data_IF_347770913617
#
_entry.id   IF_347770913617
#
_cell.length_a   1.000
_cell.length_b   1.000
_cell.length_c   1.000
_cell.angle_alpha   90.00
_cell.angle_beta   90.00
_cell.angle_gamma   90.00
#
_symmetry.space_group_name_H-M   'P 1'
#
loop_
_entity.id
_entity.type
_entity.pdbx_description
1 polymer ?
#
# COMPACT_ATOMS: atom_id res chain seq x y z
N UNK A 1 9.35 0.37 -20.31
CA UNK A 1 8.39 0.56 -18.54
C UNK A 1 6.96 -0.09 -18.62
N UNK A 2 6.26 0.25 -19.53
CA UNK A 2 5.02 -0.99 -19.10
C UNK A 2 5.46 -2.12 -19.31
N UNK A 3 6.04 -2.62 -20.09
CA UNK A 3 5.99 -4.16 -21.42
C UNK A 3 6.64 -4.84 -19.27
N UNK A 4 7.78 -4.01 -18.77
CA UNK A 4 8.48 -4.40 -17.92
C UNK A 4 7.71 -4.98 -16.41
N UNK A 5 6.62 -3.88 -16.45
CA UNK A 5 5.39 -4.01 -15.18
C UNK A 5 4.57 -5.16 -15.56
N UNK A 6 4.22 -5.15 -16.71
CA UNK A 6 3.31 -6.03 -17.49
C UNK A 6 3.76 -8.00 -17.54
N UNK A 7 4.93 -7.68 -17.29
CA UNK A 7 6.20 -9.23 -17.39
C UNK A 7 6.08 -9.70 -16.12
N UNK A 8 6.87 -8.79 -15.37
CA UNK A 8 7.41 -8.97 -14.46
C UNK A 8 6.18 -9.21 -12.85
N UNK A 9 5.48 -7.99 -13.15
CA UNK A 9 4.14 -7.76 -11.99
C UNK A 9 4.52 -7.34 -10.93
N UNK A 10 3.62 -7.70 -9.65
CA UNK A 10 4.24 -7.38 -8.74
C UNK A 10 4.96 -8.84 -7.97
N UNK A 11 4.68 -9.72 -7.98
CA UNK A 11 5.36 -11.00 -7.83
C UNK A 11 6.39 -11.28 -7.92
N UNK A 12 6.52 -10.86 -9.61
CA UNK A 12 8.43 -10.80 -10.39
C UNK A 12 9.26 -9.90 -9.33
N UNK A 13 8.80 -9.02 -9.08
CA UNK A 13 9.74 -7.64 -8.88
C UNK A 13 9.79 -8.80 -6.64
N UNK A 14 8.92 -8.52 -6.09
CA UNK A 14 9.10 -8.91 -5.12
C UNK A 14 10.12 -10.26 -4.70
N UNK A 15 9.88 -11.29 -5.60
CA UNK A 15 10.74 -12.13 -5.49
C UNK A 15 12.44 -11.87 -5.88
N UNK A 16 12.56 -10.93 -6.11
CA UNK A 16 13.82 -10.15 -6.21
C UNK A 16 14.36 -9.42 -5.28
N UNK A 17 13.42 -8.42 -4.96
CA UNK A 17 13.38 -8.10 -3.20
C UNK A 17 13.71 -8.73 -1.97
N UNK A 18 13.20 -10.02 -2.03
CA UNK A 18 13.17 -11.10 -1.25
C UNK A 18 14.48 -12.17 -1.60
N UNK A 19 15.10 -12.00 -2.38
CA UNK A 19 16.55 -12.69 -3.02
C UNK A 19 17.76 -11.51 -2.86
N UNK A 20 17.34 -10.12 -2.85
CA UNK A 20 17.74 -9.57 -2.14
C UNK A 20 18.22 -9.06 -0.28
N UNK A 21 17.50 -9.18 0.35
CA UNK A 21 17.07 -9.54 1.40
C UNK A 21 18.40 -10.80 2.44
N UNK A 22 17.78 -12.07 1.46
CA UNK A 22 18.47 -12.77 1.61
C UNK A 22 19.90 -12.71 2.07
N UNK A 23 20.47 -12.41 0.41
CA UNK A 23 21.57 -12.24 0.37
C UNK A 23 22.60 -10.98 1.67
N UNK A 24 21.52 -10.64 2.03
CA UNK A 24 21.97 -8.98 3.06
C UNK A 24 21.88 -10.30 4.46
N UNK A 25 22.03 -11.32 4.84
CA UNK A 25 22.17 -12.16 6.45
C UNK A 25 23.42 -12.63 5.66
N UNK A 26 24.49 -12.62 6.78
CA UNK A 26 26.03 -13.59 6.39
C UNK A 26 25.25 -15.40 6.26
N UNK A 27 25.89 -15.89 5.27
CA UNK A 27 25.74 -17.44 4.98
C UNK A 27 25.90 -18.08 6.57
N UNK A 28 24.44 -18.71 6.83
CA UNK A 28 25.01 -19.57 8.16
C UNK A 28 26.34 -20.67 7.75
N UNK A 29 27.35 -20.55 8.60
CA UNK A 29 28.04 -21.48 8.20
C UNK A 29 27.43 -23.11 8.30
N UNK A 30 27.69 -23.80 7.14
CA UNK A 30 26.82 -25.05 6.83
C UNK A 30 27.29 -25.96 8.22
N UNK A 31 26.02 -26.54 8.58
CA UNK A 31 26.43 -27.54 9.53
C UNK A 31 27.55 -28.40 9.23
N UNK A 32 29.00 -28.74 10.05
CA UNK A 32 29.82 -29.85 9.58
C UNK A 32 28.89 -30.95 10.12
N UNK A 33 28.74 -31.55 8.25
CA UNK A 33 29.08 -33.01 8.02
C UNK A 33 30.06 -33.96 9.13
N UNK A 34 29.59 -34.17 10.55
CA UNK A 34 30.32 -35.33 11.62
C UNK A 34 30.43 -36.69 10.38
N UNK A 35 30.92 -37.14 10.57
CA UNK A 35 30.87 -38.59 9.92
C UNK A 35 30.38 -39.48 10.60
N UNK A 36 29.96 -40.64 10.88
CA UNK A 36 29.15 -41.87 10.96
C UNK A 36 29.96 -42.01 12.15
N UNK A 37 29.28 -42.12 12.96
CA UNK A 37 29.74 -42.67 14.82
C UNK A 37 28.53 -43.32 15.18
N UNK A 38 28.33 -44.46 15.16
CA UNK A 38 27.60 -45.39 15.67
C UNK A 38 27.28 -44.95 17.10
N UNK A 39 26.61 -44.54 18.33
CA UNK A 39 26.32 -45.10 19.21
C UNK A 39 24.93 -44.49 19.68
N UNK A 40 23.96 -45.20 20.40
CA UNK A 40 22.56 -44.88 20.53
C UNK A 40 22.49 -44.03 22.20
N UNK A 41 22.19 -42.43 21.42
CA UNK A 41 21.39 -42.01 22.78
C UNK A 41 19.86 -41.20 22.88
N UNK A 42 19.00 -41.04 23.59
CA UNK A 42 17.53 -40.90 23.35
C UNK A 42 17.34 -39.35 22.95
N UNK A 43 15.87 -39.41 22.07
CA UNK A 43 16.31 -38.43 21.10
C UNK A 43 16.08 -36.76 21.82
N UNK A 44 17.43 -36.61 21.57
CA UNK A 44 17.19 -34.45 22.29
C UNK A 44 16.59 -34.18 21.23
N UNK A 45 15.88 -33.32 21.65
CA UNK A 45 15.04 -32.55 20.64
C UNK A 45 15.65 -31.73 19.79
N UNK A 46 15.69 -31.74 18.63
CA UNK A 46 16.53 -30.22 18.27
C UNK A 46 16.40 -29.02 18.39
N UNK A 47 17.75 -28.76 19.03
CA UNK A 47 17.25 -27.03 19.53
C UNK A 47 17.02 -26.01 18.69
N UNK A 48 16.14 -25.40 18.73
CA UNK A 48 15.67 -24.37 17.39
C UNK A 48 16.60 -23.67 17.62
N UNK A 49 16.69 -23.31 16.49
CA UNK A 49 18.11 -22.24 16.28
C UNK A 49 17.57 -20.74 16.99
N UNK A 50 18.62 -20.35 17.90
CA UNK A 50 18.45 -19.05 18.17
C UNK A 50 18.16 -18.48 18.09
N UNK A 51 16.72 -17.54 18.62
CA UNK A 51 16.56 -16.10 17.44
C UNK A 51 17.63 -14.93 17.06
N UNK A 52 17.20 -14.44 15.99
CA UNK A 52 18.58 -13.62 15.80
C UNK A 52 17.80 -12.45 15.00
N UNK A 53 18.03 -10.64 14.79
CA UNK A 53 17.95 -10.04 14.16
C UNK A 53 16.87 -9.28 14.42
N UNK A 54 16.28 -8.12 13.36
CA UNK A 54 15.56 -7.39 14.12
C UNK A 54 14.62 -7.24 13.15
N UNK A 55 13.20 -7.14 13.24
CA UNK A 55 11.81 -7.12 12.40
C UNK A 55 11.71 -5.73 12.70
N UNK A 56 11.53 -4.92 11.93
CA UNK A 56 10.50 -3.46 12.09
C UNK A 56 9.29 -3.82 11.21
N UNK A 57 8.00 -3.89 11.90
CA UNK A 57 6.49 -3.66 11.13
C UNK A 57 5.70 -2.01 11.24
N UNK A 58 5.55 -1.69 9.79
CA UNK A 58 4.85 -0.62 10.31
C UNK A 58 3.88 -0.64 8.78
N UNK A 59 3.06 0.20 8.83
CA UNK A 59 1.74 0.45 7.74
C UNK A 59 1.74 1.90 7.25
N UNK A 60 1.94 2.50 5.41
CA UNK A 60 1.91 2.89 4.95
C UNK A 60 0.54 2.97 4.14
N UNK A 61 0.43 4.20 3.38
CA UNK A 61 -0.31 4.52 2.03
C UNK A 61 0.19 5.11 0.89
N UNK A 62 0.19 4.72 -0.24
CA UNK A 62 0.39 5.29 -1.31
C UNK A 62 -0.56 5.74 -2.26
N UNK A 63 -0.50 7.16 -1.82
CA UNK A 63 -1.50 8.09 -2.31
C UNK A 63 -1.65 7.70 -4.14
N UNK A 64 -2.72 7.59 -4.60
CA UNK A 64 -3.61 7.05 -6.41
C UNK A 64 -3.38 8.46 -6.75
N UNK A 65 -2.92 8.72 -8.04
CA UNK A 65 -3.40 10.27 -8.35
C UNK A 65 -4.59 9.94 -9.05
N UNK A 66 -5.64 10.91 -8.04
CA UNK A 66 -7.02 11.13 -7.80
C UNK A 66 -7.26 12.70 -7.91
N UNK A 67 -7.73 13.11 -8.23
CA UNK A 67 -8.72 14.12 -7.86
C UNK A 67 -9.64 14.37 -6.86
N UNK A 68 -8.98 14.94 -5.81
CA UNK A 68 -10.12 14.62 -4.43
C UNK A 68 -11.13 14.28 -4.52
N UNK A 69 -11.82 13.74 -3.83
CA UNK A 69 -13.27 12.67 -4.54
C UNK A 69 -14.56 13.75 -3.08
N UNK A 70 -15.05 14.72 -4.22
CA UNK A 70 -15.90 15.18 -3.48
C UNK A 70 -17.61 14.92 -4.28
N UNK A 71 -18.23 14.74 -3.69
CA UNK A 71 -19.68 13.57 -4.13
C UNK A 71 -20.45 14.20 -5.04
N UNK A 72 -20.20 15.97 -5.15
CA UNK A 72 -21.22 16.30 -5.83
C UNK A 72 -20.02 16.85 -7.45
N UNK A 73 -18.58 16.05 -6.90
CA UNK A 73 -17.80 16.49 -8.47
C UNK A 73 -17.51 15.29 -8.99
N UNK A 74 -17.82 13.98 -8.50
CA UNK A 74 -17.86 12.61 -8.65
C UNK A 74 -19.16 12.13 -10.02
N UNK A 75 -20.38 13.13 -8.56
CA UNK A 75 -21.39 13.12 -9.26
C UNK A 75 -21.85 13.58 -11.04
N UNK A 76 -20.87 14.78 -11.08
CA UNK A 76 -20.98 15.34 -12.41
C UNK A 76 -19.89 14.94 -13.12
N UNK A 77 -19.33 14.35 -12.93
CA UNK A 77 -18.02 13.39 -13.63
C UNK A 77 -18.71 12.34 -14.46
N UNK A 78 -19.51 11.68 -13.55
CA UNK A 78 -20.67 10.58 -14.23
C UNK A 78 -21.54 11.15 -15.12
N UNK A 79 -22.08 12.18 -14.77
CA UNK A 79 -23.35 12.97 -15.66
C UNK A 79 -22.48 13.13 -16.85
N UNK A 80 -21.10 13.77 -16.87
CA UNK A 80 -20.34 14.05 -18.04
C UNK A 80 -19.92 12.92 -18.89
N UNK A 81 -19.74 11.49 -18.48
CA UNK A 81 -19.15 10.46 -18.79
C UNK A 81 -20.96 9.46 -19.70
N UNK A 82 -21.11 9.42 -18.82
CA UNK A 82 -22.95 8.60 -19.06
C UNK A 82 -23.75 10.01 -20.11
N UNK A 83 -23.40 11.16 -20.76
CA UNK A 83 -23.77 11.77 -21.56
C UNK A 83 -22.73 11.66 -22.76
N UNK A 84 -21.62 11.61 -22.38
CA UNK A 84 -20.79 11.36 -23.70
C UNK A 84 -21.51 10.37 -24.39
N UNK A 85 -21.64 9.20 -23.53
CA UNK A 85 -22.07 7.70 -23.81
C UNK A 85 -23.38 7.58 -24.70
N UNK A 86 -24.15 8.41 -24.56
CA UNK A 86 -25.29 8.60 -25.08
C UNK A 86 -25.48 9.24 -26.49
N UNK A 87 -24.16 9.95 -26.82
CA UNK A 87 -23.86 10.43 -27.82
C UNK A 87 -23.51 9.25 -28.83
N UNK A 88 -22.45 8.24 -28.32
CA UNK A 88 -21.63 7.03 -28.86
C UNK A 88 -23.29 5.80 -29.36
N UNK A 89 -23.81 5.95 -28.24
CA UNK A 89 -25.33 5.00 -28.47
C UNK A 89 -26.14 5.96 -29.79
N UNK A 90 -26.13 6.84 -29.91
CA UNK A 90 -27.16 7.27 -30.98
C UNK A 90 -26.76 7.37 -31.66
N UNK A 91 -25.50 7.52 -32.09
CA UNK A 91 -24.46 8.10 -33.19
C UNK A 91 -24.69 7.81 -34.57
N UNK A 92 -25.92 6.01 -34.43
CA UNK A 92 -26.48 4.88 -35.89
C UNK A 92 -27.57 5.91 -35.79
N UNK A 93 -28.24 6.20 -34.95
CA UNK A 93 -29.76 6.75 -34.92
C UNK A 93 -29.74 8.66 -35.71
N UNK A 94 -28.88 9.19 -35.87
CA UNK A 94 -28.24 10.49 -36.04
C UNK A 94 -28.78 11.12 -37.75
N UNK A 95 -29.72 11.51 -37.42
CA UNK A 95 -30.41 12.09 -38.75
C UNK A 95 -32.08 11.42 -38.74
N UNK A 96 -32.57 10.24 -38.32
CA UNK A 96 -33.83 9.33 -37.81
C UNK A 96 -34.82 10.04 -36.52
N UNK A 97 -33.83 9.59 -35.35
CA UNK A 97 -34.42 10.08 -34.31
C UNK A 97 -33.47 11.54 -33.50
N UNK A 98 -34.47 12.36 -33.08
CA UNK A 98 -33.69 13.20 -31.97
C UNK A 98 -33.50 12.36 -30.58
N UNK A 99 -31.77 12.78 -30.47
CA UNK A 99 -31.25 12.70 -28.82
C UNK A 99 -32.14 13.23 -27.89
N UNK A 100 -31.85 12.06 -27.01
CA UNK A 100 -32.38 11.92 -25.53
C UNK A 100 -32.52 13.25 -24.74
N UNK A 101 -33.57 13.64 -24.36
CA UNK A 101 -32.97 15.06 -23.26
C UNK A 101 -32.35 14.91 -21.87
N UNK A 102 -31.13 15.41 -22.21
CA UNK A 102 -29.98 14.77 -20.81
C UNK A 102 -29.50 16.81 -19.84
N UNK A 103 -30.47 17.84 -20.82
CA UNK A 103 -29.96 18.78 -19.81
C UNK A 103 -28.19 18.74 -19.71
N UNK A 104 -27.77 18.97 -20.52
CA UNK A 104 -26.40 19.19 -20.64
C UNK A 104 -25.74 20.35 -19.87
N UNK A 105 -26.60 21.29 -20.97
CA UNK A 105 -26.08 22.79 -21.13
C UNK A 105 -26.60 23.17 -19.26
N UNK A 106 -27.53 22.67 -19.13
CA UNK A 106 -28.11 23.43 -17.67
C UNK A 106 -27.76 22.80 -16.84
N UNK A 107 -27.46 21.94 -16.44
CA UNK A 107 -26.04 20.90 -15.79
C UNK A 107 -25.38 21.46 -15.39
N UNK A 108 -24.20 21.51 -16.42
CA UNK A 108 -23.12 22.18 -16.58
C UNK A 108 -22.64 23.26 -16.05
N UNK A 109 -23.96 24.42 -15.90
CA UNK A 109 -24.26 25.39 -16.14
C UNK A 109 -24.39 25.84 -14.34
N UNK A 110 -25.14 25.03 -13.89
CA UNK A 110 -25.14 24.63 -12.64
C UNK A 110 -23.98 24.19 -11.23
N UNK A 111 -23.25 23.34 -11.74
CA UNK A 111 -22.37 22.94 -11.02
C UNK A 111 -21.15 23.79 -11.01
N UNK A 112 -20.79 25.14 -12.42
CA UNK A 112 -19.91 25.54 -12.40
C UNK A 112 -20.08 26.75 -11.11
N UNK A 113 -21.32 27.33 -11.40
CA UNK A 113 -22.03 27.95 -10.20
C UNK A 113 -21.36 27.66 -8.57
N UNK A 114 -22.04 26.02 -8.43
CA UNK A 114 -21.38 25.75 -7.45
C UNK A 114 -19.88 25.36 -7.35
N UNK A 115 -19.58 25.30 -8.15
CA UNK A 115 -17.88 24.62 -7.76
C UNK A 115 -17.03 26.31 -7.73
N UNK A 116 -17.26 27.72 -8.36
CA UNK A 116 -16.92 29.06 -7.81
C UNK A 116 -16.90 29.28 -6.03
N UNK A 117 -17.88 28.09 -5.22
CA UNK A 117 -17.89 28.41 -4.05
C UNK A 117 -16.83 27.77 -3.08
N UNK A 118 -15.92 28.70 -2.65
CA UNK A 118 -15.00 28.35 -1.82
C UNK A 118 -15.45 27.47 -0.73
N UNK A 119 -16.63 27.93 0.15
CA UNK A 119 -17.26 26.97 0.97
C UNK A 119 -18.41 26.73 1.22
N UNK A 120 -19.00 25.74 0.38
CA UNK A 120 -20.29 25.42 0.32
C UNK A 120 -21.20 24.58 1.88
N UNK A 121 -21.44 25.17 2.49
CA UNK A 121 -22.81 24.90 3.47
C UNK A 121 -23.55 23.55 3.30
N UNK A 122 -23.54 23.08 4.00
CA UNK A 122 -24.28 21.69 3.86
C UNK A 122 -25.90 21.40 3.18
N UNK A 123 -26.30 22.34 3.10
CA UNK A 123 -28.12 22.44 2.38
C UNK A 123 -26.94 22.56 0.92
N UNK A 124 -26.50 23.64 0.79
CA UNK A 124 -26.12 23.86 -0.98
C UNK A 124 -25.26 22.47 -1.22
N UNK A 125 -24.96 22.30 -0.62
CA UNK A 125 -24.21 20.94 -1.09
C UNK A 125 -24.98 19.56 -1.18
N UNK A 126 -26.13 19.28 -0.41
CA UNK A 126 -27.38 18.34 -0.57
C UNK A 126 -28.17 19.14 -1.61
N UNK A 127 -28.53 19.98 -1.86
CA UNK A 127 -29.33 20.81 -3.16
C UNK A 127 -28.52 20.29 -4.66
N UNK A 128 -26.91 20.57 -4.51
CA UNK A 128 -26.10 20.36 -5.43
C UNK A 128 -26.30 19.03 -6.08
N UNK A 129 -26.29 17.89 -4.55
CA UNK A 129 -26.39 16.39 -4.59
C UNK A 129 -27.56 16.21 -5.66
N UNK A 130 -28.81 16.26 -4.99
CA UNK A 130 -29.85 16.18 -5.66
C UNK A 130 -30.16 16.16 -6.78
N UNK A 131 -29.93 17.51 -7.11
CA UNK A 131 -29.66 17.43 -8.45
C UNK A 131 -28.61 17.11 -9.66
N UNK A 132 -27.64 16.79 -9.17
CA UNK A 132 -26.69 15.93 -10.09
C UNK A 132 -27.01 14.85 -10.19
N UNK A 133 -27.97 14.04 -9.03
CA UNK A 133 -28.29 12.36 -9.04
C UNK A 133 -29.93 12.51 -9.86
N UNK A 134 -30.82 13.91 -10.05
CA UNK A 134 -31.48 13.84 -10.86
C UNK A 134 -31.14 13.93 -12.17
N UNK A 135 -29.96 14.80 -13.00
CA UNK A 135 -29.37 14.51 -14.19
C UNK A 135 -28.80 13.23 -14.59
N UNK A 136 -27.92 12.22 -13.40
CA UNK A 136 -27.42 11.19 -13.38
C UNK A 136 -28.13 9.76 -14.07
N UNK A 137 -29.54 10.35 -13.10
CA UNK A 137 -30.44 9.28 -13.33
C UNK A 137 -31.32 9.24 -15.07
N UNK A 138 -31.61 10.53 -15.31
CA UNK A 138 -31.73 10.87 -15.99
C UNK A 138 -31.04 10.24 -17.65
N UNK A 139 -29.82 10.19 -17.61
CA UNK A 139 -28.92 10.04 -18.64
C UNK A 139 -28.96 8.51 -18.78
N UNK A 140 -28.40 7.71 -17.53
CA UNK A 140 -29.01 6.38 -17.25
C UNK A 140 -30.09 5.63 -18.14
N UNK A 141 -31.05 6.25 -17.50
CA UNK A 141 -32.73 5.94 -17.79
C UNK A 141 -32.33 6.51 -19.55
N UNK A 142 -32.15 7.15 -19.95
CA UNK A 142 -32.00 7.19 -21.65
C UNK A 142 -30.74 6.11 -22.27
N UNK A 143 -29.56 5.89 -21.68
CA UNK A 143 -28.66 4.98 -21.74
C UNK A 143 -29.62 3.22 -21.70
N UNK A 144 -30.43 2.96 -20.87
CA UNK A 144 -31.46 1.76 -20.76
C UNK A 144 -32.10 2.15 -22.04
N UNK A 145 -32.54 2.70 -22.75
CA UNK A 145 -34.10 3.09 -23.79
C UNK A 145 -32.98 2.81 -24.79
N UNK A 146 -31.79 3.15 -24.92
CA UNK A 146 -30.81 3.17 -26.44
C UNK A 146 -30.26 1.80 -26.47
N UNK A 147 -29.76 1.25 -25.35
CA UNK A 147 -29.45 -0.23 -25.65
C UNK A 147 -30.66 -1.21 -25.90
N UNK A 148 -31.68 -1.17 -25.53
CA UNK A 148 -33.17 -1.41 -26.57
C UNK A 148 -33.41 -1.23 -27.35
N UNK A 149 -32.79 -0.05 -27.73
CA UNK A 149 -33.49 0.12 -29.04
C UNK A 149 -32.86 -0.80 -30.43
N UNK A 150 -33.30 -1.19 -31.46
CA UNK A 150 -32.55 -1.94 -32.47
C UNK A 150 -31.49 -1.35 -33.43
N UNK A 151 -32.15 0.12 -33.76
CA UNK A 151 -31.23 0.79 -34.79
C UNK A 151 -30.13 1.85 -33.54
N UNK A 152 -30.15 1.17 -32.47
CA UNK A 152 -28.97 2.00 -31.73
C UNK A 152 -27.38 1.17 -31.73
N UNK A 153 -26.28 1.81 -31.38
CA UNK A 153 -25.46 1.24 -31.47
C UNK A 153 -25.39 0.29 -30.22
N UNK A 154 -25.15 -1.48 -30.54
CA UNK A 154 -25.45 -2.37 -29.30
C UNK A 154 -24.28 -2.04 -28.54
N UNK A 155 -24.20 -3.06 -27.50
CA UNK A 155 -23.17 -3.08 -26.19
C UNK A 155 -22.48 -3.88 -26.39
N UNK A 156 -22.66 -5.07 -27.17
CA UNK A 156 -21.16 -5.37 -28.01
C UNK A 156 -20.34 -4.65 -28.72
N UNK A 157 -20.73 -3.58 -29.35
CA UNK A 157 -19.79 -2.75 -30.26
C UNK A 157 -19.23 -1.54 -29.10
N UNK A 158 -19.53 -1.30 -28.16
CA UNK A 158 -19.20 -0.27 -26.90
C UNK A 158 -17.81 -1.02 -26.60
N UNK A 159 -16.51 0.45 -26.58
CA UNK A 159 -15.28 0.11 -25.97
C UNK A 159 -15.33 -0.30 -24.67
N UNK A 160 -14.53 -1.54 -24.27
CA UNK A 160 -14.26 -1.53 -23.45
C UNK A 160 -14.27 -0.98 -21.88
N UNK A 161 -13.52 0.51 -22.36
CA UNK A 161 -13.29 1.58 -21.08
C UNK A 161 -15.13 2.41 -21.08
N UNK A 162 -15.63 2.34 -22.05
CA UNK A 162 -16.99 2.92 -21.25
C UNK A 162 -18.04 2.05 -21.06
N UNK A 163 -17.77 0.81 -21.36
CA UNK A 163 -18.28 -0.40 -21.05
C UNK A 163 -18.48 -0.17 -18.95
N UNK A 164 -16.92 -0.18 -18.72
CA UNK A 164 -16.63 0.04 -17.50
C UNK A 164 -17.54 1.09 -16.66
N UNK A 165 -16.98 2.45 -17.15
CA UNK A 165 -17.88 3.81 -16.62
C UNK A 165 -18.85 3.17 -16.63
N UNK A 166 -19.65 2.52 -17.26
CA UNK A 166 -21.49 2.59 -17.28
C UNK A 166 -21.54 1.58 -16.15
N UNK A 167 -20.73 0.70 -15.90
CA UNK A 167 -20.57 -0.19 -14.91
C UNK A 167 -20.61 0.87 -13.58
N UNK A 168 -19.43 1.62 -13.19
CA UNK A 168 -18.84 2.33 -12.10
C UNK A 168 -20.19 3.50 -12.07
N UNK A 169 -20.95 3.90 -12.93
CA UNK A 169 -21.59 5.03 -13.09
C UNK A 169 -23.05 4.33 -12.59
N UNK A 170 -23.58 3.50 -12.80
CA UNK A 170 -24.51 2.98 -11.88
C UNK A 170 -24.33 2.42 -10.66
N UNK A 171 -23.08 1.93 -9.98
CA UNK A 171 -23.18 1.50 -8.85
C UNK A 171 -22.74 2.87 -8.24
N UNK A 172 -21.91 3.67 -8.54
CA UNK A 172 -21.71 5.24 -7.76
C UNK A 172 -23.53 5.37 -7.85
N UNK A 173 -23.88 6.10 -9.02
CA UNK A 173 -25.83 6.05 -8.52
C UNK A 173 -26.20 5.71 -7.43
N UNK A 174 -26.15 4.33 -7.34
CA UNK A 174 -27.09 3.37 -6.05
C UNK A 174 -26.28 3.73 -5.51
N UNK A 175 -24.64 3.95 -4.76
CA UNK A 175 -24.13 4.20 -3.88
C UNK A 175 -24.89 5.33 -2.96
N UNK A 176 -24.68 6.51 -4.18
CA UNK A 176 -25.22 8.08 -3.70
C UNK A 176 -26.33 8.34 -3.46
N UNK A 177 -27.33 7.54 -4.18
CA UNK A 177 -28.85 7.44 -3.72
C UNK A 177 -29.07 7.03 -2.79
N UNK A 178 -28.49 6.11 -2.23
CA UNK A 178 -28.57 5.64 -0.69
C UNK A 178 -28.07 6.39 -0.03
N UNK A 179 -26.96 6.71 0.13
CA UNK A 179 -26.11 8.17 1.29
C UNK A 179 -27.10 9.13 1.28
N UNK A 180 -27.83 9.52 -0.18
CA UNK A 180 -28.85 10.84 -0.16
C UNK A 180 -30.08 10.29 0.88
N UNK A 181 -30.88 9.12 1.01
CA UNK A 181 -32.04 9.20 0.97
C UNK A 181 -31.30 8.71 2.93
N UNK A 182 -30.98 8.22 2.96
CA UNK A 182 -30.42 7.58 4.21
C UNK A 182 -29.98 8.63 5.55
N UNK A 183 -29.53 9.83 4.52
CA UNK A 183 -28.67 10.67 5.21
C UNK A 183 -27.26 10.72 5.71
N UNK A 184 -27.12 9.48 5.30
CA UNK A 184 -25.86 8.65 5.97
C UNK A 184 -24.04 9.05 4.80
N UNK A 185 -23.00 9.28 5.47
CA UNK A 185 -22.00 9.35 4.94
C UNK A 185 -21.28 8.33 4.63
N UNK A 186 -21.23 7.55 4.88
CA UNK A 186 -20.81 5.69 4.96
C UNK A 186 -21.34 4.50 3.61
N UNK A 187 -21.25 4.11 3.26
CA UNK A 187 -21.51 3.04 2.35
C UNK A 187 -19.87 2.06 2.18
N UNK A 188 -20.06 1.01 2.30
CA UNK A 188 -19.50 0.18 2.01
C UNK A 188 -18.90 0.17 0.70
N UNK A 189 -17.55 -0.46 0.35
CA UNK A 189 -16.92 -0.27 -1.23
C UNK A 189 -17.38 1.12 -2.10
N UNK A 190 -17.33 2.12 -1.05
CA UNK A 190 -17.43 3.46 -1.53
C UNK A 190 -16.65 3.91 -2.86
N UNK A 191 -17.08 4.69 -3.97
CA UNK A 191 -16.69 4.80 -5.17
C UNK A 191 -15.96 6.44 -4.74
N UNK A 192 -14.81 6.15 -5.19
CA UNK A 192 -14.31 7.64 -5.19
C UNK A 192 -13.46 8.12 -6.35
N UNK A 193 -13.66 7.22 -7.14
CA UNK A 193 -13.18 7.32 -8.58
C UNK A 193 -13.73 6.62 -9.73
N UNK A 194 -14.47 7.02 -11.02
CA UNK A 194 -14.53 6.87 -11.60
C UNK A 194 -13.69 5.72 -12.86
N UNK A 195 -12.44 6.36 -13.11
CA UNK A 195 -11.48 6.14 -13.89
C UNK A 195 -10.80 4.83 -12.58
N UNK A 196 -11.05 5.03 -11.38
CA UNK A 196 -9.88 4.30 -10.40
C UNK A 196 -10.89 3.78 -9.70
N UNK A 197 -11.82 2.81 -9.92
CA UNK A 197 -13.18 2.16 -8.83
C UNK A 197 -12.58 1.46 -8.02
N UNK A 198 -11.37 0.92 -8.00
CA UNK A 198 -10.43 0.28 -7.18
C UNK A 198 -10.01 1.16 -5.84
N UNK A 199 -9.76 1.93 -5.78
CA UNK A 199 -9.50 3.27 -4.57
C UNK A 199 -10.21 3.07 -4.01
N UNK A 200 -10.06 3.09 -2.42
CA UNK A 200 -10.76 3.61 -1.35
C UNK A 200 -10.94 4.56 -0.54
N UNK A 201 -11.44 5.20 0.60
CA UNK A 201 -10.69 6.67 1.26
C UNK A 201 -10.20 5.01 2.94
N UNK A 202 -9.27 5.56 2.60
CA UNK A 202 -8.24 5.07 3.95
C UNK A 202 -7.99 5.89 5.15
N UNK A 203 -8.99 6.61 6.35
CA UNK A 203 -9.11 7.25 7.36
C UNK A 203 -7.24 6.86 8.44
N UNK A 204 -6.85 7.65 8.58
CA UNK A 204 -4.98 7.70 8.88
C UNK A 204 -5.16 8.48 10.37
N UNK A 205 -6.04 9.80 10.45
CA UNK A 205 -6.03 10.33 11.17
C UNK A 205 -4.84 11.16 11.83
N UNK A 206 -4.34 11.39 10.74
CA UNK A 206 -2.58 12.11 10.69
C UNK A 206 -3.56 14.06 10.08
N UNK A 207 -2.24 14.61 11.07
CA UNK A 207 -2.75 15.95 11.23
C UNK A 207 -2.69 16.71 10.16
N UNK A 208 -3.64 17.17 9.15
CA UNK A 208 -3.50 18.05 8.10
C UNK A 208 -4.65 16.88 6.81
N UNK A 209 -4.39 15.63 6.69
CA UNK A 209 -5.60 14.64 5.97
C UNK A 209 -6.12 14.01 6.44
N UNK A 210 -6.86 13.86 7.07
CA UNK A 210 -7.88 12.68 7.86
C UNK A 210 -7.93 11.44 6.66
N UNK A 211 -8.02 11.59 5.78
CA UNK A 211 -8.58 10.33 5.01
C UNK A 211 -7.39 10.57 3.64
N UNK A 212 -6.50 9.30 3.64
CA UNK A 212 -5.84 9.20 2.40
C UNK A 212 -6.79 8.52 1.29
N UNK A 213 -6.51 8.55 0.04
CA UNK A 213 -6.85 7.51 -1.20
C UNK A 213 -5.68 6.75 -1.73
N UNK A 214 -6.11 5.77 -1.74
CA UNK A 214 -4.77 4.48 -2.43
C UNK A 214 -4.42 3.49 -2.05
N UNK A 215 -3.66 2.96 -2.21
CA UNK A 215 -2.99 1.54 -1.43
C UNK A 215 -2.64 1.68 -0.26
N UNK A 216 -3.28 0.47 0.68
CA UNK A 216 -2.23 0.27 2.10
C UNK A 216 -1.69 -0.79 1.94
N UNK A 217 -0.38 -0.44 2.67
CA UNK A 217 0.89 -1.24 2.67
C UNK A 217 0.96 -1.99 3.93
N UNK A 218 1.22 -3.10 4.48
CA UNK A 218 1.89 -3.66 4.95
C UNK A 218 3.56 -3.84 4.74
N UNK A 219 4.43 -3.39 5.41
CA UNK A 219 6.30 -3.43 5.13
C UNK A 219 6.80 -3.49 6.30
N UNK A 220 7.59 -4.36 5.81
CA UNK A 220 8.48 -5.00 7.05
C UNK A 220 10.07 -4.55 6.82
N UNK A 221 10.38 -4.31 7.64
CA UNK A 221 12.02 -3.62 7.48
C UNK A 221 13.02 -4.31 7.85
N UNK A 222 14.08 -5.53 7.34
CA UNK A 222 14.83 -6.12 7.99
C UNK A 222 16.30 -5.55 7.52
N UNK A 223 17.31 -5.57 8.15
CA UNK A 223 18.76 -5.22 7.80
C UNK A 223 18.60 -3.96 6.67
N UNK A 224 17.85 -2.78 7.44
CA UNK A 224 17.31 -1.90 6.72
C UNK A 224 16.77 -1.81 4.85
N UNK A 225 16.27 -2.91 4.49
CA UNK A 225 15.95 -3.26 3.48
C UNK A 225 14.60 -3.47 3.78
N UNK A 226 13.49 -2.95 2.90
CA UNK A 226 12.04 -2.64 3.10
C UNK A 226 11.72 -3.76 1.84
N UNK A 227 10.57 -4.87 2.96
CA UNK A 227 9.60 -5.45 2.16
C UNK A 227 8.37 -5.46 2.00
N UNK A 228 7.65 -5.47 1.08
CA UNK A 228 6.14 -4.99 0.93
C UNK A 228 5.20 -6.63 1.57
N UNK A 229 4.59 -6.52 2.44
CA UNK A 229 3.97 -8.04 3.14
C UNK A 229 2.63 -8.21 2.60
N UNK A 230 2.48 -6.60 2.26
CA UNK A 230 0.45 -6.93 2.01
C UNK A 230 0.41 -5.74 1.11
N UNK A 231 -0.13 -5.57 -0.28
CA UNK A 231 -0.86 -4.31 -0.27
C UNK A 231 -2.21 -5.01 -0.30
N UNK A 232 -3.26 -3.54 -0.15
CA UNK A 232 -4.73 -3.67 -0.44
C UNK A 232 -4.96 -2.43 -0.58
N UNK A 233 -6.07 -2.97 -1.07
CA UNK A 233 -6.74 -1.25 -1.56
C UNK A 233 -7.41 -0.84 -0.45
N UNK A 234 -8.30 -1.78 0.31
CA UNK A 234 -9.02 -1.85 1.66
C UNK A 234 -8.75 -1.23 2.71
N UNK A 235 -9.29 -0.82 3.52
CA UNK A 235 -8.68 -0.52 4.62
C UNK A 235 -9.28 -2.12 5.56
N UNK A 236 -8.06 -2.61 5.99
CA UNK A 236 -7.42 -3.53 6.95
C UNK A 236 -6.95 -3.30 8.15
N UNK A 237 -7.35 -3.75 9.03
CA UNK A 237 -6.66 -4.18 10.16
C UNK A 237 -5.13 -4.42 10.51
N UNK A 238 -4.10 -3.69 10.39
CA UNK A 238 -2.81 -3.94 10.50
C UNK A 238 -2.23 -4.56 11.77
N UNK A 239 -2.99 -4.52 12.79
CA UNK A 239 -2.41 -5.69 13.76
C UNK A 239 -2.38 -6.77 13.72
N UNK A 240 -3.05 -7.08 12.49
CA UNK A 240 -3.47 -8.83 12.32
C UNK A 240 -2.41 -9.11 11.54
N UNK A 241 -1.87 -8.44 10.52
CA UNK A 241 -0.64 -8.91 9.78
C UNK A 241 0.60 -9.20 10.18
N UNK A 242 1.09 -8.81 11.71
CA UNK A 242 2.42 -9.20 12.48
C UNK A 242 2.80 -10.52 12.47
N UNK A 243 1.60 -11.25 13.12
CA UNK A 243 2.12 -13.03 12.57
C UNK A 243 2.85 -13.86 11.42
N UNK A 244 1.88 -13.36 10.59
CA UNK A 244 2.60 -13.70 9.46
C UNK A 244 3.42 -12.85 8.34
N UNK A 245 3.67 -11.36 8.86
CA UNK A 245 5.44 -11.28 9.05
C UNK A 245 6.25 -11.78 9.64
N UNK A 246 6.63 -12.18 10.89
CA UNK A 246 7.17 -12.58 11.89
C UNK A 246 7.69 -14.46 11.05
N UNK A 247 6.38 -14.89 11.17
CA UNK A 247 6.32 -16.35 10.14
C UNK A 247 7.54 -16.34 8.62
N UNK A 248 6.76 -15.42 8.34
CA UNK A 248 7.90 -15.35 6.78
C UNK A 248 8.92 -14.79 6.75
N UNK A 249 9.20 -14.02 7.95
CA UNK A 249 10.45 -13.73 8.35
C UNK A 249 11.21 -15.04 8.21
N UNK A 250 10.92 -16.18 9.38
CA UNK A 250 11.01 -17.47 9.87
C UNK A 250 11.55 -18.22 8.70
N UNK A 251 10.39 -18.43 7.79
CA UNK A 251 10.87 -19.12 6.28
C UNK A 251 11.89 -18.76 5.44
N UNK A 252 12.47 -17.09 5.59
CA UNK A 252 13.34 -16.61 5.46
C UNK A 252 14.63 -16.73 5.30
N UNK A 253 14.55 -16.73 6.33
CA UNK A 253 15.81 -16.52 7.50
C UNK A 253 16.26 -18.02 8.61
N UNK A 254 15.20 -18.91 8.59
CA UNK A 254 15.59 -19.98 9.29
C UNK A 254 15.24 -19.89 10.95
N UNK A 255 15.11 -18.48 11.41
CA UNK A 255 14.90 -18.67 12.73
C UNK A 255 14.19 -17.56 12.99
N UNK A 256 13.46 -17.06 14.49
CA UNK A 256 12.62 -15.84 14.69
C UNK A 256 13.51 -14.99 14.81
N UNK A 257 12.65 -13.88 14.72
CA UNK A 257 13.74 -12.52 15.03
C UNK A 257 13.90 -12.49 16.38
N UNK A 258 14.93 -11.66 16.86
CA UNK A 258 15.02 -11.27 18.54
C UNK A 258 14.34 -10.73 18.72
N UNK A 259 13.79 -9.39 18.44
CA UNK A 259 13.32 -8.46 18.41
C UNK A 259 12.24 -7.92 17.24
N UNK A 260 11.04 -7.23 17.72
CA UNK A 260 9.75 -7.07 16.71
C UNK A 260 9.74 -5.83 17.20
N UNK A 261 9.47 -4.28 16.69
CA UNK A 261 9.50 -2.86 16.66
C UNK A 261 8.34 -2.69 15.74
N UNK A 262 7.29 -2.01 16.71
CA UNK A 262 5.90 -2.27 15.63
C UNK A 262 4.92 -1.00 16.59
N UNK A 263 4.15 -0.68 16.07
CA UNK A 263 3.49 0.51 16.71
C UNK A 263 2.23 0.24 17.53
N UNK A 264 1.81 1.11 18.05
CA UNK A 264 0.49 0.70 19.22
C UNK A 264 -0.86 -0.62 18.81
N UNK A 265 -0.91 0.20 17.33
CA UNK A 265 -2.12 -0.99 17.19
C UNK A 265 -1.89 -2.53 16.63
N UNK A 266 -0.09 -3.09 16.61
CA UNK A 266 0.48 -4.42 16.32
C UNK A 266 0.76 -4.87 18.26
N UNK A 267 0.32 -3.53 18.67
CA UNK A 267 0.52 -4.55 20.54
C UNK A 267 -0.79 -5.27 20.83
N UNK A 268 -1.37 -5.95 19.93
CA UNK A 268 -2.70 -6.42 20.73
C UNK A 268 -2.38 -7.92 21.70
N UNK A 269 -3.11 -8.63 22.28
CA UNK A 269 -2.80 -9.39 23.15
C UNK A 269 -2.34 -11.08 22.53
N UNK A 270 -3.08 -10.94 21.27
CA UNK A 270 -2.90 -12.17 20.37
C UNK A 270 -1.06 -12.10 20.16
N UNK A 271 -1.18 -11.25 19.20
CA UNK A 271 0.38 -11.29 19.44
C UNK A 271 2.07 -11.15 19.99
N UNK A 272 1.44 -10.61 21.22
CA UNK A 272 2.03 -10.91 22.56
C UNK A 272 2.55 -12.02 23.05
N UNK A 273 1.24 -12.79 23.09
CA UNK A 273 1.32 -14.50 23.13
C UNK A 273 2.42 -15.00 22.15
N UNK A 274 1.76 -14.20 20.86
CA UNK A 274 2.80 -15.19 20.18
C UNK A 274 4.18 -15.30 20.05
N UNK A 275 4.63 -13.99 20.07
CA UNK A 275 5.75 -13.45 20.72
C UNK A 275 6.42 -13.91 21.83
N UNK A 276 5.66 -13.85 23.13
CA UNK A 276 6.24 -14.63 24.38
C UNK A 276 6.30 -16.32 24.32
N UNK A 277 5.35 -16.71 23.51
CA UNK A 277 5.65 -18.18 22.74
C UNK A 277 6.93 -18.86 22.69
N UNK A 278 6.92 -17.77 21.39
CA UNK A 278 8.79 -17.99 20.69
C UNK A 278 9.59 -17.09 21.00
N UNK A 279 10.02 -16.34 22.51
CA UNK A 279 10.82 -15.56 22.83
C UNK A 279 11.18 -14.94 22.53
N UNK A 280 10.35 -14.01 21.26
CA UNK A 280 10.69 -12.76 20.61
C UNK A 280 10.53 -11.75 21.17
N UNK A 281 11.12 -10.60 21.86
CA UNK A 281 10.87 -9.17 22.48
C UNK A 281 9.94 -8.04 20.98
N UNK A 282 8.97 -7.54 21.79
CA UNK A 282 8.39 -6.67 21.38
C UNK A 282 8.59 -5.50 21.37
N UNK A 283 8.45 -4.55 20.96
CA UNK A 283 8.92 -3.06 21.45
C UNK A 283 8.07 -2.41 22.06
N UNK A 284 8.09 -1.96 23.31
CA UNK A 284 7.11 -0.69 23.93
C UNK A 284 6.26 -1.53 24.73
N UNK A 285 5.78 -0.53 26.08
CA UNK A 285 5.47 -1.14 27.35
C UNK A 285 4.48 -2.02 27.21
N UNK A 286 4.60 -2.69 28.32
CA UNK A 286 3.24 -3.59 28.81
C UNK A 286 1.56 -2.76 28.67
N UNK A 287 1.07 -3.70 28.10
CA UNK A 287 -0.74 -3.74 28.00
C UNK A 287 -1.08 -3.30 29.57
N UNK A 288 -1.87 -1.99 29.47
CA UNK A 288 -2.82 -2.06 30.87
C UNK A 288 -1.84 -0.92 31.57
N UNK A 289 -1.77 -0.52 32.80
CA UNK A 289 -1.65 0.58 33.87
C UNK A 289 -0.31 0.54 33.73
N UNK A 290 0.28 1.80 33.25
CA UNK A 290 1.82 1.90 33.00
C UNK A 290 2.14 1.79 34.77
N UNK A 291 3.18 1.24 34.84
CA UNK A 291 4.02 0.78 36.53
C UNK A 291 4.19 1.95 37.02
N UNK A 292 4.41 1.95 38.32
CA UNK A 292 4.51 3.56 38.75
C UNK A 292 5.62 4.06 38.75
N UNK A 293 6.54 3.09 38.57
CA UNK A 293 8.33 3.34 38.34
C UNK A 293 8.64 2.71 37.64
N UNK A 294 9.05 3.00 36.56
CA UNK A 294 9.77 2.58 35.13
C UNK A 294 11.58 2.82 35.29
N UNK A 295 12.17 1.53 35.68
CA UNK A 295 13.43 1.78 36.01
C UNK A 295 14.23 2.23 34.18
N UNK A 296 15.22 3.04 34.98
CA UNK A 296 16.12 3.79 33.92
C UNK A 296 16.23 2.93 32.63
N UNK A 297 16.49 1.37 33.25
CA UNK A 297 16.99 0.77 31.65
C UNK A 297 15.72 0.28 30.97
N UNK A 298 14.70 0.33 31.57
CA UNK A 298 13.49 0.39 30.72
C UNK A 298 13.22 2.04 29.75
N UNK A 299 13.49 2.76 29.80
CA UNK A 299 13.85 4.09 29.85
C UNK A 299 14.16 4.48 28.53
N UNK A 300 15.72 3.94 28.37
CA UNK A 300 16.84 3.50 28.02
C UNK A 300 16.04 2.91 26.43
N UNK A 301 15.84 1.37 27.18
CA UNK A 301 15.35 0.04 25.77
C UNK A 301 14.54 1.32 25.15
N UNK A 302 13.12 1.71 25.54
CA UNK A 302 12.08 2.22 25.26
C UNK A 302 12.61 3.00 24.33
N UNK A 303 13.70 4.44 24.73
CA UNK A 303 14.01 5.33 23.70
C UNK A 303 14.96 5.09 22.61
N UNK A 304 15.64 3.68 22.47
CA UNK A 304 16.38 2.71 21.75
C UNK A 304 15.50 2.26 20.68
N UNK A 305 14.02 1.62 21.08
CA UNK A 305 13.42 1.13 20.20
C UNK A 305 12.64 2.21 19.89
N UNK A 306 12.25 3.27 20.11
CA UNK A 306 11.67 4.19 19.34
C UNK A 306 12.57 4.90 18.29
N UNK A 307 13.98 4.65 18.46
CA UNK A 307 14.99 5.14 17.59
C UNK A 307 14.95 4.62 16.41
N UNK A 308 14.95 2.92 16.80
CA UNK A 308 14.73 2.15 15.91
C UNK A 308 13.58 2.28 14.46
N UNK A 309 12.50 2.21 15.09
CA UNK A 309 11.15 3.25 14.81
C UNK A 309 10.99 3.98 13.62
N UNK A 310 12.08 4.91 14.17
CA UNK A 310 12.01 6.36 13.46
C UNK A 310 12.81 5.95 12.12
N UNK A 311 13.16 4.77 12.15
CA UNK A 311 14.16 4.59 10.86
C UNK A 311 12.97 4.52 9.63
N UNK A 312 12.11 3.48 10.10
CA UNK A 312 10.67 3.41 9.13
C UNK A 312 10.28 4.87 8.39
N UNK A 313 9.92 5.58 9.14
CA UNK A 313 9.40 6.74 9.07
C UNK A 313 10.40 7.12 8.11
N UNK A 314 11.72 7.67 8.02
CA UNK A 314 13.18 7.82 7.05
C UNK A 314 13.13 7.37 5.79
N UNK A 315 12.24 5.64 6.42
CA UNK A 315 12.27 4.84 5.09
C UNK A 315 11.59 5.05 4.26
N UNK A 316 10.05 5.85 4.98
CA UNK A 316 8.61 6.13 4.28
C UNK A 316 8.51 7.36 3.41
N UNK A 317 9.41 8.11 4.15
CA UNK A 317 9.99 9.96 3.74
C UNK A 317 10.91 9.45 2.29
N UNK A 318 11.82 9.04 2.20
CA UNK A 318 12.57 8.67 0.86
C UNK A 318 11.57 7.86 0.01
N UNK A 319 10.98 6.52 -0.07
CA UNK A 319 10.02 6.39 -0.68
C UNK A 319 8.84 7.25 -1.31
N UNK A 320 8.45 8.51 -0.33
CA UNK A 320 7.62 9.55 -1.12
C UNK A 320 7.89 10.40 -1.70
N UNK A 321 9.15 11.09 -1.28
CA UNK A 321 10.19 11.96 -2.21
C UNK A 321 10.78 11.78 -3.06
N UNK A 322 11.07 10.99 -2.89
CA UNK A 322 12.42 10.30 -4.35
C UNK A 322 12.35 8.80 -5.37
N UNK A 323 11.24 7.88 -4.83
CA UNK A 323 10.82 7.16 -5.52
C UNK A 323 9.47 6.92 -6.16
N UNK A 324 8.92 7.79 -5.65
CA UNK A 324 7.81 7.89 -6.28
C UNK A 324 6.46 7.64 -5.49
N UNK A 325 6.66 6.58 -4.24
CA UNK A 325 5.19 6.60 -3.66
C UNK A 325 4.79 7.83 -3.03
N UNK A 326 4.83 8.87 -3.21
CA UNK A 326 3.87 10.21 -3.19
C UNK A 326 3.34 10.25 -3.49
N UNK A 327 2.85 10.14 -4.86
CA UNK A 327 1.94 9.69 -6.01
C UNK A 327 2.12 8.65 -6.68
N UNK A 328 1.40 7.57 -6.61
CA UNK A 328 1.29 6.57 -8.02
C UNK A 328 0.11 7.13 -9.16
N UNK A 329 0.93 7.60 -9.97
CA UNK A 329 0.39 7.79 -11.52
C UNK A 329 -0.65 6.57 -12.32
N UNK A 330 0.02 5.67 -11.99
CA UNK A 330 -0.73 4.33 -12.81
C UNK A 330 -2.13 4.09 -12.13
N UNK A 331 -2.86 3.94 -12.96
CA UNK A 331 -4.23 4.12 -13.22
C UNK A 331 -4.87 2.79 -12.89
N UNK A 332 -4.50 1.17 -13.23
CA UNK A 332 -5.26 -0.03 -12.45
C UNK A 332 -4.27 -0.79 -11.79
N UNK A 333 -4.97 -1.20 -11.05
CA UNK A 333 -4.97 -1.68 -10.00
C UNK A 333 -3.18 -2.50 -9.80
N UNK A 334 -3.51 -3.48 -10.66
CA UNK A 334 -1.96 -4.46 -11.04
C UNK A 334 -0.73 -3.78 -11.46
N UNK A 335 -0.98 -2.44 -12.41
CA UNK A 335 0.00 -1.30 -12.81
C UNK A 335 0.82 -0.74 -11.83
N UNK A 336 -0.41 -0.44 -10.44
CA UNK A 336 -0.23 0.47 -9.37
C UNK A 336 0.14 -0.40 -8.66
N UNK A 337 0.18 -1.72 -8.71
CA UNK A 337 0.74 -2.36 -7.46
C UNK A 337 2.11 -2.85 -8.06
N UNK A 338 2.44 -3.14 -9.42
CA UNK A 338 3.90 -3.07 -9.47
C UNK A 338 4.75 -1.93 -9.99
N UNK A 339 4.09 -0.47 -9.93
CA UNK A 339 4.56 0.36 -9.49
C UNK A 339 5.16 0.73 -7.73
N UNK A 340 4.33 0.38 -7.18
CA UNK A 340 4.69 0.47 -5.59
C UNK A 340 5.69 -0.61 -5.62
N UNK A 341 5.98 -1.86 -6.28
CA UNK A 341 6.60 -2.89 -5.72
C UNK A 341 7.98 -2.38 -6.63
N UNK A 342 7.99 -1.79 -7.40
CA UNK A 342 9.26 -1.16 -8.06
C UNK A 342 10.07 0.01 -7.32
N UNK A 343 9.52 0.64 -6.75
CA UNK A 343 9.62 1.79 -5.85
C UNK A 343 10.82 1.32 -4.91
N UNK A 344 9.95 -0.19 -4.01
CA UNK A 344 10.49 -0.54 -3.16
C UNK A 344 11.79 -1.54 -3.40
N UNK A 345 11.86 -2.05 -5.00
CA UNK A 345 12.67 -2.92 -5.53
C UNK A 345 14.14 -1.49 -5.40
N UNK A 346 13.86 -0.38 -6.39
CA UNK A 346 14.95 0.65 -6.61
C UNK A 346 15.20 1.24 -4.94
N UNK A 347 14.15 1.22 -3.67
CA UNK A 347 14.71 1.97 -2.87
C UNK A 347 16.16 0.86 -2.21
N UNK A 348 15.42 -0.50 -2.45
CA UNK A 348 16.92 -1.41 -2.00
C UNK A 348 17.94 -1.52 -2.82
N UNK A 349 17.83 -1.68 -3.86
CA UNK A 349 18.72 -1.30 -4.96
C UNK A 349 20.17 -0.12 -4.58
N UNK A 350 19.19 1.04 -4.17
CA UNK A 350 20.15 2.14 -3.57
C UNK A 350 20.74 1.21 -2.27
N UNK A 351 20.55 1.07 -1.78
CA UNK A 351 20.27 0.40 -0.53
C UNK A 351 21.63 -0.60 -0.54
N UNK A 352 21.34 -1.99 -1.43
CA UNK A 352 22.66 -2.41 -1.70
C UNK A 352 24.00 -1.66 -2.13
N UNK A 353 23.81 -1.15 -3.15
CA UNK A 353 25.15 -0.17 -3.89
C UNK A 353 25.33 0.58 -2.81
N UNK A 354 24.76 1.34 -1.96
CA UNK A 354 25.61 1.84 -0.71
C UNK A 354 26.39 1.40 0.36
N UNK A 355 26.10 -0.41 0.32
CA UNK A 355 26.52 -1.04 1.51
C UNK A 355 27.88 -2.01 0.10
N UNK A 356 27.71 -1.81 -1.14
CA UNK A 356 28.65 -2.60 -1.96
C UNK A 356 29.89 -1.22 -1.93
N UNK A 357 29.35 -0.33 -2.17
CA UNK A 357 30.39 1.11 -2.23
C UNK A 357 31.22 1.14 -0.82
N UNK A 358 30.62 1.26 0.28
CA UNK A 358 31.15 1.61 1.58
C UNK A 358 32.00 0.16 1.81
N UNK A 359 31.85 -1.29 1.12
CA UNK A 359 32.72 -1.87 1.78
C UNK A 359 33.47 -2.02 0.73
N UNK A 360 33.85 -1.93 -0.62
CA UNK A 360 35.13 -1.58 -1.61
C UNK A 360 35.86 -0.13 -1.15
N UNK A 361 35.25 1.01 -0.89
CA UNK A 361 35.99 1.75 0.06
C UNK A 361 36.53 1.65 1.16
N UNK A 362 36.45 0.52 1.72
CA UNK A 362 36.75 -0.18 3.34
C UNK A 362 37.94 -0.65 2.49
N UNK A 363 37.65 -1.74 2.03
CA UNK A 363 38.51 -3.00 1.06
C UNK A 363 40.09 -1.57 0.23
N UNK A 364 39.52 -1.01 0.08
CA UNK A 364 40.94 -0.60 -0.90
C UNK A 364 41.30 0.39 0.58
N UNK A 365 41.26 1.44 1.32
CA UNK A 365 41.66 2.02 1.68
C UNK A 365 42.06 1.55 3.24
N UNK A 366 41.34 0.66 3.96
CA UNK A 366 41.46 0.64 5.26
C UNK A 366 42.35 -1.19 5.23
N UNK A 367 41.93 -1.85 4.50
CA UNK A 367 42.53 -3.05 4.10
C UNK A 367 44.07 -3.17 3.79
N UNK A 368 45.00 -2.37 3.35
CA UNK A 368 46.41 -1.81 3.19
C UNK A 368 46.81 -1.57 4.51
N UNK A 369 46.17 -0.94 5.08
CA UNK A 369 47.02 -0.44 6.36
C UNK A 369 46.32 -1.32 7.70
N UNK A 370 45.72 -2.34 7.44
CA UNK A 370 45.47 -3.26 8.53
C UNK A 370 46.54 -4.53 8.57
N UNK A 371 47.14 -4.36 6.99
CA UNK A 371 48.30 -5.53 6.29
C UNK A 371 49.27 -4.80 6.76
N UNK A 372 50.08 -3.57 6.67
CA UNK A 372 51.27 -2.93 7.38
C UNK A 372 51.44 -3.32 8.88
N UNK A 373 50.73 -3.61 9.59
CA UNK A 373 50.82 -3.66 11.49
C UNK A 373 50.94 -5.36 11.09
N UNK A 374 50.56 -6.26 10.37
CA UNK A 374 51.34 -7.53 11.06
C UNK A 374 52.36 -7.78 10.25
N UNK A 375 53.26 -7.10 9.34
CA UNK A 375 54.49 -7.32 9.19
C UNK A 375 55.91 -6.89 9.86
N UNK A 376 55.53 -6.50 10.84
CA UNK A 376 56.23 -5.81 11.60
C UNK A 376 56.74 -6.74 13.56
N UNK A 377 56.28 -7.73 13.45
CA UNK A 377 56.61 -8.39 14.53
C UNK A 377 57.25 -10.21 13.69
N UNK A 378 57.58 -10.10 12.71
CA UNK A 378 58.25 -11.41 12.29
C UNK A 378 59.96 -10.59 11.46
N UNK A 379 60.25 -9.82 11.93
CA UNK A 379 61.63 -8.85 11.62
C UNK A 379 62.60 -8.41 12.87
N UNK A 380 62.45 -9.38 14.07
CA UNK A 380 63.09 -8.82 15.55
C UNK A 380 63.80 -10.27 15.89
N UNK A 381 63.74 -11.29 14.85
CA UNK A 381 64.76 -12.63 15.74
C UNK A 381 65.17 -13.02 14.34
N UNK A 382 66.65 -12.57 14.13
CA UNK A 382 67.61 -13.31 13.82
C UNK A 382 68.92 -12.02 13.78
#
# INVERSE_FOLDING_TARGET
>A
MVDFRKRFGETGIQRINEAMVLASFPESPAEPTMPPDDEEDPPTAKQSPSNRGTLIADATCAPADIRYPTDVSLLNEAREKTDALIDTLQAPLVGTEPRPRTYRVKARKQFVVFVKRKKPGRNKIRKANRQQLGYLKRNLQAIDRLLDHPDALPLTQLLRRDYKNLLVCRELYRQQQQMYETKTQRVDDRIVSITQPHVRPIKRGKAGCDTEFGAKLSVSIVNGFSLVDRLCWDNYNEGGDLIGQIETYRQRVGCYPESVHVDKIYRTRENRAFCKQHGIRISGPPLGRKPKQISAADKRQAAADEAIRNQVEGKFGQGKRRFGLGRIMAKLASTSAAQIALSFLAMNLERAWRLLFFSLVWLSRVWPLLRIDRGWHQARCQ
#
